data_IF_756662540249
#
_entry.id   IF_756662540249
#
_cell.length_a   1.000
_cell.length_b   1.000
_cell.length_c   1.000
_cell.angle_alpha   90.00
_cell.angle_beta   90.00
_cell.angle_gamma   90.00
#
_symmetry.space_group_name_H-M   'P 1'
#
loop_
_entity.id
_entity.type
_entity.pdbx_description
1 polymer ?
2 non-polymer ?
3 non-polymer ?
4 non-polymer ?
5 non-polymer ?
6 water ?
#
# COMPACT_ATOMS: atom_id res chain seq x y z
N UNK A 15 -36.88 -8.74 -2.22
CA UNK A 15 -36.11 -8.46 -1.02
C UNK A 15 -35.00 -9.47 -0.74
N UNK A 16 -34.03 -9.05 0.05
CA UNK A 16 -32.93 -9.89 0.52
C UNK A 16 -32.88 -9.73 2.05
N UNK A 17 -33.49 -10.66 2.77
CA UNK A 17 -33.44 -10.66 4.22
C UNK A 17 -32.38 -11.63 4.75
N UNK A 18 -31.39 -11.99 3.93
CA UNK A 18 -30.40 -12.96 4.36
C UNK A 18 -29.61 -12.44 5.56
N UNK A 19 -28.99 -11.26 5.42
CA UNK A 19 -28.00 -10.87 6.41
C UNK A 19 -28.64 -10.30 7.67
N UNK A 20 -29.87 -9.77 7.55
CA UNK A 20 -30.59 -9.27 8.73
C UNK A 20 -30.99 -10.41 9.65
N UNK A 22 -29.46 -13.71 12.10
CA UNK A 22 -28.15 -14.12 12.60
C UNK A 22 -27.65 -13.16 13.67
N UNK A 23 -27.35 -13.71 14.85
CA UNK A 23 -26.78 -12.92 15.93
C UNK A 23 -25.42 -13.44 16.35
N UNK A 24 -24.96 -14.55 15.78
CA UNK A 24 -23.66 -15.10 16.13
C UNK A 24 -22.74 -14.89 14.94
N UNK A 25 -21.91 -13.87 15.03
CA UNK A 25 -20.87 -13.59 14.06
C UNK A 25 -20.15 -12.36 14.54
N UNK A 26 -18.87 -12.24 14.22
CA UNK A 26 -18.11 -11.04 14.56
C UNK A 26 -17.33 -10.64 13.32
N UNK A 27 -17.16 -9.33 13.12
CA UNK A 27 -16.69 -8.79 11.85
C UNK A 27 -15.61 -7.75 12.13
N UNK A 28 -14.49 -7.86 11.43
CA UNK A 28 -13.37 -6.96 11.66
C UNK A 28 -12.94 -6.35 10.34
N UNK A 29 -12.47 -5.10 10.40
CA UNK A 29 -11.79 -4.47 9.28
C UNK A 29 -10.35 -4.94 9.27
N UNK A 30 -9.84 -5.26 8.09
CA UNK A 30 -8.42 -5.57 7.88
C UNK A 30 -7.86 -4.51 6.95
N UNK A 31 -6.83 -3.80 7.40
CA UNK A 31 -6.11 -2.86 6.56
C UNK A 31 -4.77 -3.47 6.20
N UNK A 32 -4.39 -3.37 4.93
CA UNK A 32 -3.08 -3.84 4.48
C UNK A 32 -2.38 -2.69 3.79
N UNK A 33 -1.10 -2.47 4.13
CA UNK A 33 -0.33 -1.52 3.33
C UNK A 33 -0.02 -2.05 1.93
N UNK A 34 -0.10 -3.39 1.74
CA UNK A 34 0.53 -4.02 0.60
C UNK A 34 -0.48 -4.77 -0.26
N UNK A 35 -0.50 -4.43 -1.55
CA UNK A 35 -1.27 -5.22 -2.50
C UNK A 35 -0.68 -6.60 -2.65
N UNK A 36 0.63 -6.75 -2.46
CA UNK A 36 1.22 -8.09 -2.54
C UNK A 36 0.66 -9.01 -1.47
N UNK A 37 0.50 -8.50 -0.25
CA UNK A 37 -0.04 -9.33 0.83
C UNK A 37 -1.45 -9.78 0.52
N UNK A 38 -2.28 -8.91 -0.03
CA UNK A 38 -3.62 -9.32 -0.48
C UNK A 38 -3.52 -10.47 -1.48
N UNK A 39 -2.68 -10.30 -2.51
CA UNK A 39 -2.57 -11.36 -3.53
C UNK A 39 -2.12 -12.67 -2.89
N UNK A 40 -1.17 -12.60 -1.96
CA UNK A 40 -0.67 -13.80 -1.32
C UNK A 40 -1.75 -14.42 -0.44
N UNK A 41 -2.55 -13.58 0.22
CA UNK A 41 -3.64 -14.09 1.05
C UNK A 41 -4.67 -14.81 0.20
N UNK A 42 -5.02 -14.25 -0.94
CA UNK A 42 -6.01 -14.89 -1.81
C UNK A 42 -5.46 -16.20 -2.37
N UNK A 43 -4.19 -16.21 -2.77
CA UNK A 43 -3.56 -17.41 -3.34
C UNK A 43 -3.51 -18.56 -2.35
N UNK A 44 -3.14 -18.28 -1.10
CA UNK A 44 -2.84 -19.34 -0.15
C UNK A 44 -3.80 -19.43 1.03
N UNK A 45 -4.83 -18.57 1.09
CA UNK A 45 -5.81 -18.58 2.18
C UNK A 45 -5.17 -18.54 3.56
N UNK A 46 -4.28 -17.55 3.73
CA UNK A 46 -3.63 -17.30 5.00
C UNK A 46 -3.55 -15.79 5.21
N UNK A 47 -3.39 -15.39 6.47
CA UNK A 47 -3.23 -13.98 6.81
C UNK A 47 -2.38 -13.87 8.06
N UNK A 48 -1.89 -12.65 8.31
CA UNK A 48 -1.19 -12.33 9.54
C UNK A 48 -1.37 -10.84 9.79
N UNK A 49 -1.61 -10.47 11.03
CA UNK A 49 -1.76 -9.06 11.40
C UNK A 49 -0.60 -8.65 12.29
N UNK A 50 -0.73 -7.49 12.91
CA UNK A 50 0.22 -7.10 13.94
C UNK A 50 0.07 -8.01 15.15
N UNK A 51 0.98 -7.86 16.12
CA UNK A 51 0.85 -8.61 17.36
C UNK A 51 -0.49 -8.32 18.04
N UNK A 52 -0.81 -7.04 18.25
CA UNK A 52 -2.06 -6.74 18.93
C UNK A 52 -3.28 -7.10 18.07
N UNK A 53 -3.17 -6.96 16.74
CA UNK A 53 -4.26 -7.38 15.87
C UNK A 53 -4.46 -8.88 15.88
N UNK A 54 -3.37 -9.64 15.82
CA UNK A 54 -3.46 -11.08 15.96
C UNK A 54 -4.16 -11.49 17.26
N UNK A 55 -3.79 -10.86 18.37
CA UNK A 55 -4.41 -11.23 19.65
C UNK A 55 -5.90 -10.92 19.66
N UNK A 56 -6.29 -9.79 19.08
CA UNK A 56 -7.71 -9.45 18.98
C UNK A 56 -8.48 -10.49 18.18
N UNK A 57 -7.96 -10.82 16.99
CA UNK A 57 -8.64 -11.80 16.15
C UNK A 57 -8.65 -13.17 16.79
N UNK A 58 -7.54 -13.57 17.40
CA UNK A 58 -7.47 -14.90 18.01
C UNK A 58 -8.51 -15.03 19.12
N UNK A 59 -8.64 -13.98 19.95
CA UNK A 59 -9.62 -14.00 21.03
C UNK A 59 -11.03 -14.18 20.49
N UNK A 60 -11.38 -13.42 19.43
CA UNK A 60 -12.71 -13.53 18.83
C UNK A 60 -12.93 -14.92 18.24
N UNK A 61 -11.93 -15.46 17.53
CA UNK A 61 -12.10 -16.77 16.91
C UNK A 61 -12.33 -17.85 17.96
N UNK A 62 -11.57 -17.81 19.05
CA UNK A 62 -11.62 -18.88 20.03
C UNK A 62 -12.89 -18.82 20.85
N UNK A 63 -13.34 -17.62 21.22
CA UNK A 63 -14.58 -17.48 21.99
C UNK A 63 -15.82 -17.67 21.12
N UNK A 64 -15.68 -17.64 19.79
CA UNK A 64 -16.80 -17.98 18.93
C UNK A 64 -17.10 -19.46 19.01
N UNK A 65 -16.06 -20.29 19.14
CA UNK A 65 -16.19 -21.73 19.29
C UNK A 65 -17.06 -22.34 18.19
N UNK A 66 -16.82 -21.91 16.96
CA UNK A 66 -17.55 -22.47 15.83
C UNK A 66 -19.04 -22.15 15.78
N UNK A 67 -19.54 -21.30 16.68
CA UNK A 67 -20.97 -20.97 16.73
C UNK A 67 -21.38 -19.93 15.70
N UNK A 68 -20.44 -19.36 14.95
CA UNK A 68 -20.74 -18.38 13.94
C UNK A 68 -19.43 -17.97 13.29
N UNK A 69 -19.48 -17.17 12.23
CA UNK A 69 -18.25 -16.82 11.52
C UNK A 69 -17.56 -15.61 12.13
N UNK A 70 -16.25 -15.54 11.92
CA UNK A 70 -15.50 -14.30 12.10
C UNK A 70 -15.16 -13.82 10.69
N UNK A 71 -15.76 -12.70 10.28
CA UNK A 71 -15.58 -12.15 8.95
C UNK A 71 -14.51 -11.05 8.96
N UNK A 72 -13.73 -11.00 7.88
CA UNK A 72 -12.66 -10.02 7.69
C UNK A 72 -12.94 -9.23 6.43
N UNK A 73 -13.05 -7.92 6.56
CA UNK A 73 -13.34 -7.03 5.44
C UNK A 73 -12.03 -6.33 5.09
N UNK A 74 -11.47 -6.64 3.92
CA UNK A 74 -10.10 -6.26 3.53
C UNK A 74 -10.08 -4.97 2.73
N UNK A 75 -9.09 -4.12 3.02
CA UNK A 75 -8.95 -2.84 2.35
C UNK A 75 -7.47 -2.48 2.35
N UNK A 76 -6.93 -2.18 1.17
CA UNK A 76 -5.57 -1.67 1.07
C UNK A 76 -5.54 -0.19 1.44
N UNK A 77 -4.66 0.14 2.36
CA UNK A 77 -4.61 1.48 2.92
C UNK A 77 -4.40 2.51 1.82
N UNK A 78 -5.22 3.56 1.83
CA UNK A 78 -5.10 4.60 0.83
C UNK A 78 -5.69 4.28 -0.52
N UNK A 79 -6.17 3.04 -0.75
CA UNK A 79 -6.64 2.67 -2.09
C UNK A 79 -8.02 3.24 -2.42
N UNK A 80 -8.82 3.57 -1.42
CA UNK A 80 -10.14 4.12 -1.67
C UNK A 80 -11.24 3.10 -1.86
N UNK A 81 -10.94 1.80 -1.73
CA UNK A 81 -11.97 0.78 -1.88
C UNK A 81 -11.65 -0.43 -1.00
N UNK A 82 -12.69 -1.15 -0.61
CA UNK A 82 -12.50 -2.48 -0.07
C UNK A 82 -12.26 -3.46 -1.20
N UNK A 83 -11.52 -4.52 -0.92
CA UNK A 83 -11.16 -5.44 -1.98
C UNK A 83 -11.72 -6.83 -1.79
N UNK A 84 -12.37 -7.11 -0.68
CA UNK A 84 -12.98 -8.42 -0.51
C UNK A 84 -13.25 -8.78 0.93
N UNK A 85 -13.71 -10.02 1.08
CA UNK A 85 -14.21 -10.56 2.34
C UNK A 85 -13.66 -11.95 2.52
N UNK A 86 -13.16 -12.26 3.72
CA UNK A 86 -12.69 -13.59 4.07
C UNK A 86 -13.25 -14.01 5.43
N UNK A 87 -13.33 -15.31 5.63
CA UNK A 87 -13.67 -15.86 6.94
C UNK A 87 -12.39 -16.38 7.58
N UNK A 88 -12.19 -16.05 8.85
CA UNK A 88 -11.14 -16.66 9.66
C UNK A 88 -11.40 -18.16 9.81
N UNK A 89 -10.37 -19.00 9.58
CA UNK A 89 -10.60 -20.45 9.63
C UNK A 89 -9.64 -21.19 10.57
N UNK A 90 -8.93 -20.50 11.43
CA UNK A 90 -8.06 -21.15 12.40
C UNK A 90 -7.69 -20.14 13.46
N UNK A 91 -7.27 -20.66 14.62
CA UNK A 91 -6.62 -19.81 15.59
C UNK A 91 -5.26 -19.34 15.05
N UNK A 92 -4.67 -18.38 15.75
CA UNK A 92 -3.38 -17.83 15.35
C UNK A 92 -2.27 -18.79 15.80
N UNK A 93 -1.43 -19.19 14.85
CA UNK A 93 -0.15 -19.84 15.16
C UNK A 93 0.90 -18.74 15.23
N UNK A 94 1.49 -18.55 16.41
CA UNK A 94 2.36 -17.39 16.57
C UNK A 94 3.81 -17.67 16.23
N UNK A 95 4.18 -18.91 15.92
CA UNK A 95 5.59 -19.24 15.67
C UNK A 95 5.66 -19.92 14.31
N UNK A 96 5.79 -19.13 13.25
CA UNK A 96 5.85 -19.67 11.91
C UNK A 96 7.01 -19.03 11.17
N UNK A 97 7.20 -19.46 9.93
CA UNK A 97 8.27 -18.92 9.12
C UNK A 97 8.17 -17.41 9.04
N UNK A 98 9.29 -16.72 9.19
CA UNK A 98 9.32 -15.27 9.11
C UNK A 98 9.50 -14.82 7.66
N UNK A 99 9.25 -13.53 7.42
CA UNK A 99 9.52 -12.94 6.12
C UNK A 99 8.63 -13.35 4.96
N UNK A 100 7.45 -13.90 5.21
CA UNK A 100 6.64 -14.34 4.08
C UNK A 100 5.77 -13.21 3.53
N UNK A 101 5.63 -12.12 4.27
CA UNK A 101 4.82 -10.99 3.85
C UNK A 101 5.75 -9.86 3.38
N UNK A 102 5.16 -8.79 2.80
CA UNK A 102 5.99 -7.71 2.25
C UNK A 102 6.97 -7.19 3.29
N UNK A 103 6.47 -6.82 4.45
CA UNK A 103 7.29 -6.46 5.59
C UNK A 103 7.63 -7.71 6.38
N UNK A 104 8.86 -7.79 6.87
CA UNK A 104 9.18 -8.84 7.82
C UNK A 104 8.76 -8.44 9.24
N UNK A 105 7.64 -7.73 9.35
CA UNK A 105 7.16 -7.19 10.62
C UNK A 105 5.98 -7.97 11.18
N UNK A 106 5.60 -9.09 10.57
CA UNK A 106 4.44 -9.84 10.98
C UNK A 106 4.88 -11.19 11.55
N UNK A 107 4.34 -11.53 12.71
CA UNK A 107 4.73 -12.72 13.45
C UNK A 107 3.54 -13.68 13.53
N UNK A 108 3.60 -14.76 12.78
CA UNK A 108 2.57 -15.77 12.89
C UNK A 108 1.73 -15.89 11.62
N UNK A 109 0.65 -16.66 11.76
CA UNK A 109 -0.12 -17.06 10.59
C UNK A 109 -1.45 -17.61 11.07
N UNK A 110 -2.52 -17.32 10.35
CA UNK A 110 -3.74 -18.07 10.55
C UNK A 110 -4.39 -18.30 9.20
N UNK A 111 -5.27 -19.30 9.14
CA UNK A 111 -5.98 -19.65 7.91
C UNK A 111 -7.18 -18.76 7.72
N UNK A 112 -7.45 -18.40 6.49
CA UNK A 112 -8.69 -17.72 6.12
C UNK A 112 -9.29 -18.50 4.97
N UNK A 113 -10.51 -18.12 4.62
CA UNK A 113 -11.15 -18.57 3.39
C UNK A 113 -11.75 -17.34 2.73
N UNK A 114 -11.20 -16.94 1.58
CA UNK A 114 -11.73 -15.78 0.89
C UNK A 114 -13.10 -16.12 0.29
N UNK A 115 -14.07 -15.26 0.56
CA UNK A 115 -15.47 -15.42 0.17
C UNK A 115 -15.80 -14.63 -1.09
N UNK A 116 -15.42 -13.36 -1.06
CA UNK A 116 -15.69 -12.40 -2.11
C UNK A 116 -14.38 -11.69 -2.42
N UNK A 117 -14.03 -11.65 -3.69
CA UNK A 117 -12.93 -10.82 -4.17
C UNK A 117 -13.56 -9.88 -5.17
N UNK A 118 -13.79 -8.63 -4.76
CA UNK A 118 -14.35 -7.62 -5.65
C UNK A 118 -14.10 -6.26 -5.02
N UNK A 119 -13.80 -5.28 -5.86
CA UNK A 119 -13.57 -3.93 -5.37
C UNK A 119 -14.87 -3.19 -5.12
N UNK A 120 -14.98 -2.61 -3.93
CA UNK A 120 -16.18 -1.90 -3.49
C UNK A 120 -15.73 -0.51 -3.08
N UNK A 121 -16.03 0.53 -3.87
CA UNK A 121 -15.54 1.87 -3.56
C UNK A 121 -16.00 2.32 -2.18
N UNK A 122 -15.16 3.15 -1.54
CA UNK A 122 -15.52 3.68 -0.22
C UNK A 122 -16.80 4.51 -0.28
N UNK A 123 -17.11 5.09 -1.44
CA UNK A 123 -18.34 5.89 -1.55
C UNK A 123 -19.58 5.04 -1.25
N UNK A 124 -19.53 3.74 -1.56
CA UNK A 124 -20.67 2.87 -1.31
C UNK A 124 -20.88 2.59 0.17
N UNK A 125 -19.86 2.78 1.00
CA UNK A 125 -19.91 2.42 2.41
C UNK A 125 -19.70 3.55 3.39
N UNK A 126 -19.33 4.77 2.95
CA UNK A 126 -18.91 5.79 3.89
C UNK A 126 -20.02 6.29 4.82
N UNK A 127 -21.28 5.98 4.51
CA UNK A 127 -22.37 6.47 5.35
C UNK A 127 -22.70 5.54 6.51
N UNK A 128 -22.18 4.31 6.51
CA UNK A 128 -22.28 3.45 7.70
C UNK A 128 -21.23 3.90 8.70
N UNK A 129 -21.65 4.19 9.93
CA UNK A 129 -20.75 4.70 10.94
C UNK A 129 -20.68 3.73 12.11
N UNK A 130 -19.58 3.77 12.86
CA UNK A 130 -19.32 2.79 13.92
C UNK A 130 -19.46 3.46 15.27
N UNK A 131 -20.52 3.09 16.00
CA UNK A 131 -20.72 3.67 17.32
C UNK A 131 -19.62 3.32 18.30
N UNK A 132 -18.87 2.24 18.06
CA UNK A 132 -17.77 1.86 18.94
C UNK A 132 -16.47 2.54 18.56
N UNK A 133 -16.48 3.40 17.54
CA UNK A 133 -15.29 4.13 17.08
C UNK A 133 -15.66 5.57 16.80
N UNK A 134 -16.26 6.24 17.79
CA UNK A 134 -16.56 7.67 17.74
C UNK A 134 -17.48 8.04 16.56
N UNK A 135 -18.35 7.11 16.15
CA UNK A 135 -19.25 7.33 15.03
C UNK A 135 -18.51 7.69 13.73
N UNK A 136 -17.25 7.27 13.62
CA UNK A 136 -16.51 7.48 12.39
C UNK A 136 -17.00 6.54 11.28
N UNK A 137 -16.94 6.97 10.02
CA UNK A 137 -17.33 6.08 8.93
C UNK A 137 -16.54 4.79 8.98
N UNK A 138 -17.20 3.69 8.62
CA UNK A 138 -16.54 2.40 8.62
C UNK A 138 -15.32 2.41 7.72
N UNK A 139 -15.31 3.28 6.70
CA UNK A 139 -14.22 3.44 5.76
C UNK A 139 -13.02 4.18 6.33
N UNK A 140 -13.12 4.71 7.55
CA UNK A 140 -12.01 5.38 8.23
C UNK A 140 -11.47 4.57 9.41
N UNK A 141 -11.58 3.25 9.35
CA UNK A 141 -11.19 2.37 10.45
C UNK A 141 -9.71 2.03 10.36
N UNK A 142 -9.14 1.66 11.50
CA UNK A 142 -7.78 1.13 11.49
C UNK A 142 -7.83 -0.39 11.41
N UNK A 143 -6.65 -0.99 11.18
CA UNK A 143 -6.52 -2.45 11.12
C UNK A 143 -7.10 -3.12 12.39
N UNK A 144 -7.90 -4.19 12.17
CA UNK A 144 -8.61 -4.98 13.18
C UNK A 144 -9.60 -4.19 14.03
N UNK A 145 -10.04 -3.04 13.54
CA UNK A 145 -11.23 -2.39 14.10
C UNK A 145 -12.41 -3.36 14.05
N UNK A 146 -13.05 -3.62 15.18
CA UNK A 146 -14.23 -4.48 15.13
C UNK A 146 -15.48 -3.67 14.75
N UNK A 147 -16.40 -4.31 14.04
CA UNK A 147 -17.61 -3.70 13.52
C UNK A 147 -18.80 -4.28 14.28
N UNK A 148 -19.64 -3.45 14.90
CA UNK A 148 -20.86 -3.98 15.55
C UNK A 148 -21.69 -4.78 14.56
N UNK A 149 -22.26 -5.88 15.06
CA UNK A 149 -22.94 -6.82 14.17
C UNK A 149 -24.00 -6.14 13.33
N UNK A 150 -24.76 -5.20 13.91
CA UNK A 150 -25.84 -4.60 13.15
C UNK A 150 -25.32 -3.71 12.02
N UNK A 151 -24.16 -3.07 12.20
CA UNK A 151 -23.54 -2.33 11.10
C UNK A 151 -22.89 -3.29 10.10
N UNK A 152 -22.26 -4.35 10.59
CA UNK A 152 -21.64 -5.32 9.70
C UNK A 152 -22.65 -5.92 8.74
N UNK A 153 -23.89 -6.13 9.19
CA UNK A 153 -24.93 -6.66 8.30
C UNK A 153 -25.16 -5.71 7.13
N UNK A 154 -25.18 -4.40 7.41
CA UNK A 154 -25.38 -3.41 6.36
C UNK A 154 -24.22 -3.37 5.39
N UNK A 155 -22.99 -3.50 5.90
CA UNK A 155 -21.80 -3.49 5.05
C UNK A 155 -21.78 -4.73 4.16
N UNK A 156 -22.09 -5.89 4.74
CA UNK A 156 -22.05 -7.12 3.96
C UNK A 156 -23.08 -7.08 2.84
N UNK A 157 -24.25 -6.53 3.11
CA UNK A 157 -25.27 -6.46 2.07
C UNK A 157 -24.86 -5.52 0.95
N UNK A 158 -24.23 -4.39 1.28
CA UNK A 158 -23.77 -3.49 0.23
C UNK A 158 -22.66 -4.14 -0.60
N UNK A 159 -21.70 -4.81 0.05
CA UNK A 159 -20.64 -5.47 -0.70
C UNK A 159 -21.21 -6.55 -1.62
N UNK A 160 -22.17 -7.33 -1.12
CA UNK A 160 -22.67 -8.46 -1.89
C UNK A 160 -23.45 -7.99 -3.12
N UNK A 161 -24.09 -6.83 -3.04
CA UNK A 161 -24.93 -6.34 -4.11
C UNK A 161 -24.21 -5.37 -5.05
N UNK A 162 -22.98 -4.98 -4.75
CA UNK A 162 -22.32 -4.02 -5.60
C UNK A 162 -21.90 -4.66 -6.92
N UNK A 163 -21.97 -3.87 -7.99
CA UNK A 163 -21.58 -4.36 -9.32
C UNK A 163 -20.91 -3.27 -10.17
N UNK B 16 29.69 13.73 0.63
CA UNK B 16 29.71 14.69 -0.48
C UNK B 16 30.48 14.16 -1.67
N UNK B 17 30.82 12.86 -1.65
CA UNK B 17 31.32 12.20 -2.84
C UNK B 17 30.22 11.94 -3.86
N UNK B 18 28.97 12.23 -3.50
CA UNK B 18 27.81 11.81 -4.28
C UNK B 18 26.94 13.01 -4.62
N UNK B 19 26.51 13.08 -5.88
CA UNK B 19 25.54 14.07 -6.34
C UNK B 19 26.03 15.50 -6.12
N UNK B 20 27.35 15.69 -6.15
CA UNK B 20 27.89 17.04 -6.04
C UNK B 20 27.58 17.86 -7.30
N UNK B 21 27.58 17.21 -8.46
CA UNK B 21 27.35 17.88 -9.75
C UNK B 21 26.04 17.37 -10.31
N UNK B 22 24.95 18.00 -9.90
CA UNK B 22 23.65 17.64 -10.43
C UNK B 22 22.82 18.90 -10.66
N UNK B 23 23.49 19.95 -11.12
CA UNK B 23 22.82 21.16 -11.58
C UNK B 23 21.76 20.81 -12.62
N UNK B 24 20.72 21.62 -12.65
CA UNK B 24 19.52 21.32 -13.42
C UNK B 24 18.92 20.01 -12.93
N UNK B 25 17.86 19.57 -13.55
CA UNK B 25 17.36 18.28 -13.17
C UNK B 25 16.45 18.35 -11.96
N UNK B 26 15.62 17.33 -11.87
CA UNK B 26 14.39 17.39 -11.12
C UNK B 26 14.22 16.05 -10.45
N UNK B 27 13.53 16.04 -9.31
CA UNK B 27 13.51 14.87 -8.47
C UNK B 27 12.09 14.66 -7.97
N UNK B 28 11.62 13.42 -8.02
CA UNK B 28 10.25 13.10 -7.65
C UNK B 28 10.25 11.91 -6.71
N UNK B 29 9.27 11.92 -5.78
CA UNK B 29 8.97 10.77 -4.93
C UNK B 29 8.16 9.77 -5.73
N UNK B 30 8.48 8.48 -5.56
CA UNK B 30 7.70 7.38 -6.13
C UNK B 30 7.24 6.52 -4.96
N UNK B 31 5.93 6.26 -4.90
CA UNK B 31 5.40 5.37 -3.89
C UNK B 31 4.91 4.09 -4.57
N UNK B 32 4.87 3.00 -3.83
CA UNK B 32 4.32 1.77 -4.42
C UNK B 32 3.52 1.01 -3.39
N UNK B 33 2.38 0.46 -3.82
CA UNK B 33 1.61 -0.49 -3.05
C UNK B 33 2.20 -1.88 -3.09
N UNK B 34 3.31 -2.07 -3.83
CA UNK B 34 3.75 -3.41 -4.20
C UNK B 34 5.27 -3.48 -4.21
N UNK B 35 5.81 -4.27 -3.30
CA UNK B 35 7.21 -4.69 -3.33
C UNK B 35 7.55 -5.44 -4.61
N UNK B 36 6.66 -6.33 -5.04
CA UNK B 36 6.88 -7.05 -6.29
C UNK B 36 7.09 -6.10 -7.48
N UNK B 37 6.31 -5.01 -7.55
CA UNK B 37 6.51 -4.04 -8.64
C UNK B 37 7.90 -3.41 -8.57
N UNK B 38 8.38 -3.12 -7.37
CA UNK B 38 9.73 -2.59 -7.25
C UNK B 38 10.75 -3.60 -7.74
N UNK B 39 10.59 -4.86 -7.32
CA UNK B 39 11.52 -5.91 -7.74
C UNK B 39 11.57 -6.02 -9.26
N UNK B 40 10.41 -5.93 -9.91
CA UNK B 40 10.37 -5.99 -11.37
C UNK B 40 11.02 -4.76 -11.99
N UNK B 41 10.76 -3.59 -11.40
CA UNK B 41 11.44 -2.36 -11.81
C UNK B 41 12.96 -2.50 -11.79
N UNK B 42 13.49 -3.08 -10.71
CA UNK B 42 14.94 -3.24 -10.57
C UNK B 42 15.47 -4.23 -11.57
N UNK B 43 14.73 -5.31 -11.79
CA UNK B 43 15.20 -6.38 -12.67
C UNK B 43 15.24 -5.91 -14.12
N UNK B 44 14.23 -5.15 -14.56
CA UNK B 44 14.07 -4.80 -15.96
C UNK B 44 14.24 -3.31 -16.26
N UNK B 45 14.58 -2.49 -15.25
CA UNK B 45 14.81 -1.06 -15.45
C UNK B 45 13.66 -0.38 -16.20
N UNK B 46 12.45 -0.55 -15.67
CA UNK B 46 11.26 0.10 -16.19
C UNK B 46 10.37 0.47 -15.03
N UNK B 47 9.42 1.38 -15.29
CA UNK B 47 8.47 1.76 -14.26
C UNK B 47 7.20 2.28 -14.92
N UNK B 48 6.17 2.43 -14.09
CA UNK B 48 4.91 2.98 -14.54
C UNK B 48 4.24 3.61 -13.32
N UNK B 49 3.57 4.75 -13.51
CA UNK B 49 2.84 5.42 -12.42
C UNK B 49 1.33 5.41 -12.70
N UNK B 50 0.58 6.25 -11.97
CA UNK B 50 -0.79 6.56 -12.35
C UNK B 50 -0.82 7.33 -13.67
N UNK B 51 -2.03 7.55 -14.18
CA UNK B 51 -2.15 8.39 -15.37
C UNK B 51 -1.63 9.79 -15.10
N UNK B 52 -2.10 10.42 -14.01
CA UNK B 52 -1.63 11.77 -13.72
C UNK B 52 -0.16 11.78 -13.31
N UNK B 53 0.33 10.74 -12.64
CA UNK B 53 1.74 10.67 -12.32
C UNK B 53 2.61 10.52 -13.55
N UNK B 54 2.20 9.65 -14.49
CA UNK B 54 2.94 9.48 -15.74
C UNK B 54 3.03 10.81 -16.50
N UNK B 55 1.93 11.55 -16.57
CA UNK B 55 1.94 12.83 -17.26
C UNK B 55 2.87 13.83 -16.59
N UNK B 56 2.92 13.80 -15.25
CA UNK B 56 3.81 14.71 -14.52
C UNK B 56 5.28 14.37 -14.79
N UNK B 57 5.63 13.08 -14.78
CA UNK B 57 7.01 12.71 -15.04
C UNK B 57 7.36 12.93 -16.51
N UNK B 58 6.40 12.66 -17.40
CA UNK B 58 6.65 12.82 -18.84
C UNK B 58 6.96 14.30 -19.16
N UNK B 59 6.16 15.21 -18.61
CA UNK B 59 6.42 16.63 -18.83
C UNK B 59 7.79 17.05 -18.32
N UNK B 60 8.18 16.61 -17.13
CA UNK B 60 9.49 17.00 -16.62
C UNK B 60 10.61 16.42 -17.47
N UNK B 61 10.48 15.15 -17.86
CA UNK B 61 11.51 14.52 -18.70
C UNK B 61 11.65 15.25 -20.03
N UNK B 62 10.52 15.53 -20.69
CA UNK B 62 10.58 16.16 -22.00
C UNK B 62 11.07 17.61 -21.92
N UNK B 63 10.68 18.34 -20.88
CA UNK B 63 11.16 19.72 -20.77
C UNK B 63 12.62 19.77 -20.39
N UNK B 64 13.19 18.67 -19.92
CA UNK B 64 14.59 18.70 -19.51
C UNK B 64 15.51 18.59 -20.72
N UNK B 65 15.06 17.91 -21.78
CA UNK B 65 15.80 17.82 -23.04
C UNK B 65 17.23 17.33 -22.82
N UNK B 66 17.39 16.39 -21.88
CA UNK B 66 18.72 15.87 -21.60
C UNK B 66 19.70 16.84 -20.98
N UNK B 67 19.24 18.02 -20.55
CA UNK B 67 20.12 18.99 -19.91
C UNK B 67 20.52 18.60 -18.49
N UNK B 68 19.88 17.58 -17.91
CA UNK B 68 20.18 17.15 -16.57
C UNK B 68 19.33 15.94 -16.22
N UNK B 69 19.49 15.41 -15.01
CA UNK B 69 18.81 14.16 -14.66
C UNK B 69 17.46 14.35 -14.00
N UNK B 70 16.56 13.41 -14.27
CA UNK B 70 15.32 13.28 -13.49
C UNK B 70 15.52 12.07 -12.60
N UNK B 71 15.51 12.29 -11.29
CA UNK B 71 15.75 11.22 -10.33
C UNK B 71 14.43 10.84 -9.66
N UNK B 72 14.33 9.57 -9.29
CA UNK B 72 13.14 8.98 -8.67
C UNK B 72 13.56 8.38 -7.34
N UNK B 73 12.91 8.83 -6.27
CA UNK B 73 13.19 8.38 -4.91
C UNK B 73 12.07 7.42 -4.51
N UNK B 74 12.38 6.11 -4.43
CA UNK B 74 11.34 5.08 -4.31
C UNK B 74 11.08 4.75 -2.85
N UNK B 75 9.81 4.55 -2.50
CA UNK B 75 9.47 4.16 -1.14
C UNK B 75 8.19 3.33 -1.18
N UNK B 76 8.22 2.14 -0.58
CA UNK B 76 7.05 1.27 -0.54
C UNK B 76 6.12 1.72 0.59
N UNK B 77 4.83 1.88 0.27
CA UNK B 77 3.84 2.28 1.26
C UNK B 77 3.97 1.46 2.54
N UNK B 78 4.00 2.16 3.67
CA UNK B 78 3.99 1.51 4.96
C UNK B 78 5.28 0.84 5.37
N UNK B 79 6.33 0.92 4.54
CA UNK B 79 7.56 0.21 4.84
C UNK B 79 8.41 0.92 5.89
N UNK B 80 8.19 2.20 6.12
CA UNK B 80 9.06 2.94 7.02
C UNK B 80 10.44 3.24 6.47
N UNK B 81 10.69 2.99 5.18
CA UNK B 81 12.01 3.26 4.63
C UNK B 81 11.91 3.50 3.13
N UNK B 82 12.84 4.30 2.60
CA UNK B 82 13.00 4.42 1.16
C UNK B 82 13.84 3.23 0.72
N UNK B 83 13.68 2.83 -0.55
CA UNK B 83 14.34 1.61 -0.96
C UNK B 83 15.33 1.81 -2.09
N UNK B 84 15.44 3.02 -2.64
CA UNK B 84 16.48 3.27 -3.62
C UNK B 84 16.20 4.49 -4.46
N UNK B 85 17.03 4.64 -5.48
CA UNK B 85 17.05 5.80 -6.36
C UNK B 85 17.23 5.29 -7.77
N UNK B 86 16.43 5.80 -8.70
CA UNK B 86 16.58 5.51 -10.12
C UNK B 86 16.55 6.82 -10.90
N UNK B 87 17.18 6.79 -12.06
CA UNK B 87 17.07 7.89 -13.00
C UNK B 87 16.09 7.53 -14.10
N UNK B 88 15.19 8.46 -14.41
CA UNK B 88 14.29 8.32 -15.55
C UNK B 88 15.11 8.35 -16.85
N UNK B 89 14.81 7.41 -17.75
CA UNK B 89 15.69 7.23 -18.91
C UNK B 89 14.94 7.24 -20.24
N UNK B 90 13.63 7.49 -20.23
CA UNK B 90 12.87 7.66 -21.47
C UNK B 90 11.61 8.43 -21.17
N UNK B 91 11.01 8.96 -22.23
CA UNK B 91 9.65 9.47 -22.16
C UNK B 91 8.67 8.31 -21.92
N UNK B 92 7.44 8.67 -21.63
CA UNK B 92 6.40 7.71 -21.30
C UNK B 92 5.76 7.20 -22.58
N UNK B 93 5.66 5.88 -22.67
CA UNK B 93 4.88 5.22 -23.71
C UNK B 93 3.57 4.78 -23.10
N UNK B 94 2.45 5.33 -23.57
CA UNK B 94 1.17 5.10 -22.93
C UNK B 94 0.44 3.88 -23.46
N UNK B 95 0.88 3.30 -24.57
CA UNK B 95 0.19 2.17 -25.20
C UNK B 95 1.13 0.96 -25.20
N UNK B 96 1.06 0.17 -24.13
CA UNK B 96 1.95 -0.96 -23.92
C UNK B 96 1.14 -2.15 -23.43
N UNK B 97 1.82 -3.28 -23.31
CA UNK B 97 1.18 -4.51 -22.87
C UNK B 97 0.48 -4.32 -21.53
N UNK B 98 -0.77 -4.74 -21.45
CA UNK B 98 -1.50 -4.61 -20.19
C UNK B 98 -1.15 -5.74 -19.24
N UNK B 99 -1.44 -5.51 -17.96
CA UNK B 99 -1.34 -6.54 -16.93
C UNK B 99 0.04 -7.02 -16.56
N UNK B 100 1.09 -6.21 -16.75
CA UNK B 100 2.44 -6.68 -16.41
C UNK B 100 2.86 -6.36 -14.99
N UNK B 101 2.09 -5.54 -14.27
CA UNK B 101 2.38 -5.16 -12.89
C UNK B 101 1.41 -5.85 -11.92
N UNK B 102 1.55 -5.50 -10.64
CA UNK B 102 0.76 -6.14 -9.59
C UNK B 102 -0.73 -5.95 -9.84
N UNK B 103 -1.09 -4.81 -10.38
CA UNK B 103 -2.47 -4.49 -10.72
C UNK B 103 -2.56 -4.01 -12.16
N UNK B 104 -3.74 -4.20 -12.75
CA UNK B 104 -3.95 -3.76 -14.13
C UNK B 104 -4.02 -2.25 -14.26
N UNK B 105 -4.32 -1.53 -13.18
CA UNK B 105 -4.45 -0.07 -13.25
C UNK B 105 -3.16 0.64 -13.64
N UNK B 106 -1.99 -0.01 -13.55
CA UNK B 106 -0.75 0.66 -13.96
C UNK B 106 -0.55 0.47 -15.46
N UNK B 107 -0.94 1.49 -16.23
CA UNK B 107 -0.92 1.48 -17.70
C UNK B 107 0.27 2.26 -18.22
N UNK B 108 1.01 1.68 -19.17
CA UNK B 108 2.10 2.40 -19.82
C UNK B 108 3.44 2.02 -19.22
N UNK B 109 4.49 2.67 -19.72
CA UNK B 109 5.82 2.27 -19.31
C UNK B 109 6.82 3.37 -19.68
N UNK B 110 7.84 3.52 -18.85
CA UNK B 110 9.03 4.28 -19.23
C UNK B 110 10.26 3.62 -18.64
N UNK B 111 11.41 3.87 -19.27
CA UNK B 111 12.66 3.28 -18.85
C UNK B 111 13.23 4.05 -17.67
N UNK B 112 13.95 3.33 -16.81
CA UNK B 112 14.68 3.91 -15.70
C UNK B 112 16.04 3.21 -15.63
N UNK B 113 16.94 3.80 -14.86
CA UNK B 113 18.21 3.15 -14.52
C UNK B 113 18.37 3.26 -13.01
N UNK B 114 18.26 2.13 -12.33
CA UNK B 114 18.44 2.13 -10.89
C UNK B 114 19.90 2.40 -10.53
N UNK B 115 20.10 3.27 -9.55
CA UNK B 115 21.41 3.73 -9.11
C UNK B 115 21.78 3.14 -7.75
N UNK B 116 20.91 3.30 -6.77
CA UNK B 116 21.08 2.69 -5.47
C UNK B 116 19.89 1.77 -5.23
N UNK B 117 20.14 0.56 -4.78
CA UNK B 117 19.10 -0.29 -4.20
C UNK B 117 19.52 -0.54 -2.76
N UNK B 118 18.86 0.13 -1.82
CA UNK B 118 19.23 0.05 -0.42
C UNK B 118 18.12 0.67 0.43
N UNK B 119 17.84 0.03 1.57
CA UNK B 119 16.81 0.53 2.48
C UNK B 119 17.37 1.60 3.38
N UNK B 120 16.76 2.77 3.37
CA UNK B 120 17.15 3.89 4.21
C UNK B 120 15.98 4.21 5.13
N UNK B 121 16.14 4.11 6.45
CA UNK B 121 15.03 4.39 7.37
C UNK B 121 14.51 5.82 7.24
N UNK B 122 13.19 5.97 7.39
CA UNK B 122 12.62 7.31 7.28
C UNK B 122 13.14 8.24 8.35
N UNK B 123 13.61 7.70 9.48
CA UNK B 123 14.22 8.54 10.51
C UNK B 123 15.41 9.34 9.99
N UNK B 124 16.10 8.82 8.98
CA UNK B 124 17.26 9.52 8.42
C UNK B 124 16.83 10.71 7.58
N UNK B 125 15.56 10.78 7.19
CA UNK B 125 15.09 11.71 6.18
C UNK B 125 13.95 12.61 6.66
N UNK B 126 13.33 12.32 7.80
CA UNK B 126 12.07 12.98 8.10
C UNK B 126 12.25 14.44 8.49
N UNK B 127 13.46 14.88 8.78
CA UNK B 127 13.67 16.29 9.10
C UNK B 127 13.78 17.17 7.86
N UNK B 128 13.80 16.58 6.66
CA UNK B 128 13.81 17.34 5.42
C UNK B 128 12.37 17.66 5.01
N UNK B 129 12.04 18.94 4.92
CA UNK B 129 10.67 19.35 4.67
C UNK B 129 10.56 20.04 3.32
N UNK B 130 9.39 19.89 2.69
CA UNK B 130 9.18 20.40 1.34
C UNK B 130 8.41 21.71 1.37
N UNK B 131 9.08 22.82 1.02
CA UNK B 131 8.42 24.11 1.00
C UNK B 131 7.29 24.19 -0.03
N UNK B 132 7.28 23.29 -1.01
CA UNK B 132 6.21 23.23 -2.00
C UNK B 132 5.07 22.31 -1.57
N UNK B 133 5.17 21.71 -0.40
CA UNK B 133 4.13 20.82 0.11
C UNK B 133 3.79 21.17 1.56
N UNK B 134 3.57 22.46 1.83
CA UNK B 134 3.14 22.91 3.17
C UNK B 134 4.17 22.56 4.25
N UNK B 135 5.44 22.53 3.84
CA UNK B 135 6.56 22.20 4.73
C UNK B 135 6.41 20.84 5.39
N UNK B 136 5.72 19.89 4.71
CA UNK B 136 5.61 18.56 5.30
C UNK B 136 6.91 17.77 5.10
N UNK B 137 7.20 16.82 5.99
CA UNK B 137 8.41 16.00 5.83
C UNK B 137 8.40 15.28 4.49
N UNK B 138 9.60 15.09 3.93
CA UNK B 138 9.67 14.43 2.62
C UNK B 138 9.16 13.00 2.74
N UNK B 139 9.26 12.41 3.92
CA UNK B 139 8.79 11.05 4.17
C UNK B 139 7.26 10.94 4.22
N UNK B 140 6.55 12.06 4.21
CA UNK B 140 5.09 12.05 4.16
C UNK B 140 4.56 12.43 2.78
N UNK B 141 5.33 12.17 1.74
CA UNK B 141 4.95 12.61 0.41
C UNK B 141 4.07 11.56 -0.27
N UNK B 142 3.32 12.00 -1.25
CA UNK B 142 2.52 11.12 -2.10
C UNK B 142 3.28 10.79 -3.37
N UNK B 143 2.77 9.80 -4.11
CA UNK B 143 3.36 9.40 -5.39
C UNK B 143 3.53 10.60 -6.33
N UNK B 144 4.72 10.72 -6.91
CA UNK B 144 5.12 11.76 -7.89
C UNK B 144 5.07 13.19 -7.31
N UNK B 145 5.09 13.31 -5.98
CA UNK B 145 5.42 14.60 -5.35
C UNK B 145 6.79 15.08 -5.84
N UNK B 146 6.86 16.29 -6.37
CA UNK B 146 8.15 16.81 -6.81
C UNK B 146 8.90 17.41 -5.63
N UNK B 147 10.21 17.22 -5.60
CA UNK B 147 11.06 17.65 -4.49
C UNK B 147 11.85 18.87 -4.95
N UNK B 148 11.86 19.98 -4.19
CA UNK B 148 12.75 21.09 -4.55
C UNK B 148 14.19 20.62 -4.62
N UNK B 149 14.95 21.17 -5.58
CA UNK B 149 16.26 20.60 -5.89
C UNK B 149 17.19 20.60 -4.69
N UNK B 150 17.19 21.68 -3.89
CA UNK B 150 18.12 21.70 -2.78
C UNK B 150 17.76 20.67 -1.72
N UNK B 151 16.47 20.43 -1.52
CA UNK B 151 16.09 19.36 -0.60
C UNK B 151 16.38 17.99 -1.22
N UNK B 152 16.16 17.85 -2.53
CA UNK B 152 16.44 16.59 -3.19
C UNK B 152 17.91 16.23 -3.08
N UNK B 153 18.79 17.22 -3.21
CA UNK B 153 20.21 16.92 -3.06
C UNK B 153 20.49 16.37 -1.66
N UNK B 154 19.84 16.93 -0.64
CA UNK B 154 20.07 16.44 0.71
C UNK B 154 19.64 14.97 0.85
N UNK B 155 18.49 14.63 0.28
CA UNK B 155 17.98 13.26 0.35
C UNK B 155 18.89 12.30 -0.40
N UNK B 156 19.28 12.67 -1.63
CA UNK B 156 20.14 11.83 -2.44
C UNK B 156 21.47 11.55 -1.76
N UNK B 157 22.10 12.58 -1.19
CA UNK B 157 23.37 12.33 -0.51
C UNK B 157 23.20 11.46 0.71
N UNK B 158 22.10 11.62 1.46
CA UNK B 158 21.90 10.77 2.63
C UNK B 158 21.69 9.32 2.20
N UNK B 159 20.88 9.12 1.17
CA UNK B 159 20.67 7.74 0.71
C UNK B 159 21.99 7.14 0.23
N UNK B 160 22.77 7.91 -0.51
CA UNK B 160 24.02 7.40 -1.07
C UNK B 160 25.00 6.96 0.01
N UNK B 161 25.12 7.73 1.10
CA UNK B 161 26.14 7.46 2.11
C UNK B 161 25.67 6.55 3.24
N UNK B 162 24.38 6.25 3.32
CA UNK B 162 23.86 5.49 4.46
C UNK B 162 24.48 4.10 4.50
N UNK B 163 24.89 3.68 5.70
CA UNK B 163 25.44 2.33 5.85
C UNK B 163 24.73 1.55 6.96
X LIG C 1 -1.82 -0.12 9.44
X LIG C 1 0.59 -9.49 6.59
X LIG C 1 -0.38 -7.16 6.75
X LIG C 1 -0.90 -6.27 7.73
X LIG C 1 -0.80 -4.90 7.49
X LIG C 1 -1.40 -4.30 8.66
X LIG C 1 -1.55 -2.81 8.92
X LIG C 1 -2.03 -1.97 7.92
X LIG C 1 -2.16 -0.64 8.21
X LIG C 1 -1.36 -0.96 10.44
X LIG C 1 -1.22 -2.30 10.16
X LIG C 1 0.24 -5.31 5.45
X LIG C 1 -0.48 -8.59 6.99
X LIG C 1 -1.78 -5.26 9.50
X LIG C 1 -1.51 -6.45 8.93
X LIG C 1 -0.20 -4.43 6.34
X LIG C 1 0.14 -6.64 5.66
X LIG D 1 -8.59 4.10 2.48
X LIG D 1 -9.79 4.37 3.29
X LIG D 1 -8.96 3.17 1.42
X LIG D 1 -8.07 5.33 1.87
X LIG D 1 -7.55 3.52 3.37
X LIG E 1 4.43 -17.18 -4.65
X LIG E 1 3.41 -16.13 -4.65
X LIG E 1 3.86 -18.33 -5.38
X LIG E 1 5.64 -16.72 -5.31
X LIG E 1 4.73 -17.56 -3.27
X LIG F 1 -0.23 5.66 -3.79
X LIG F 1 3.84 -0.07 -11.17
X LIG F 1 2.97 1.17 -9.18
X LIG F 1 2.59 2.41 -8.64
X LIG F 1 1.98 2.42 -7.39
X LIG F 1 1.70 3.80 -7.14
X LIG F 1 1.02 4.43 -5.91
X LIG F 1 1.30 4.00 -4.63
X LIG F 1 0.66 4.63 -3.56
X LIG F 1 -0.51 6.09 -5.08
X LIG F 1 0.13 5.47 -6.15
X LIG F 1 2.17 0.09 -7.29
X LIG F 1 3.59 1.18 -10.49
X LIG F 1 2.09 4.51 -8.18
X LIG F 1 2.66 3.68 -9.09
X LIG F 1 1.79 1.23 -6.74
X LIG F 1 2.77 0.05 -8.51
X LIG G 1 -6.19 -5.93 -11.63
X LIG G 1 -5.46 -7.10 -11.25
X LIG G 1 -6.16 -4.88 -10.49
X LIG G 1 -6.49 -5.40 -9.23
X LIG G 1 -7.10 -3.74 -10.93
X LIG G 1 -6.30 -2.71 -11.41
X LIG H 1 5.97 4.98 4.67
X LIG H 1 4.85 4.88 3.70
X LIG H 1 5.65 4.28 5.91
X LIG H 1 6.28 6.39 4.91
X LIG H 1 7.17 4.36 4.12
X LIG I 1 9.82 -12.37 -13.81
X LIG I 1 9.44 -11.54 -14.93
X LIG I 1 8.86 -13.49 -13.73
X LIG I 1 11.19 -12.87 -13.98
X LIG I 1 9.75 -11.60 -12.57
X LIG J 1 5.70 -4.29 -21.51
#
# INVERSE_FOLDING_TARGET
MGSSYHHHHHHSSGENLYFQHMKHGRVFIIKSYSEDDIHRSIKYNIWCSTEHGNKRLDAAYRSMNGKGPVYLLFSVNGSGHFCGVAEMKSAVDYNTCAGVWSQDKWKGRFDVRWIFVKDVPNSQLRHIRLENNENKPVTNSRDTQEVPLEKAKQVLKIIASYKHTTS
MGSSYHHHHHHSSGENLYFQHMKHGRVFIIKSYSEDDIHRSIKYNIWCSTEHGNKRLDAAYRSMNGKGPVYLLFSVNGSGHFCGVAEMKSAVDYNTCAGVWSQDKWKGRFDVRWIFVKDVPNSQLRHIRLENNENKPVTNSRDTQEVPLEKAKQVLKIIASYKHTTS
I82 C10 C01 C03 C04 C05 C06 C07 C08 C09 C11 C12 C16 N02 N13 N14 N15 N17
SO4 S O1 O2 O3 O4
SO4 S O1 O2 O3 O4
I82 C10 C01 C03 C04 C05 C06 C07 C08 C09 C11 C12 C16 N02 N13 N14 N15 N17
GOL C1 O1 C2 O2 C3 O3
SO4 S O1 O2 O3 O4
SO4 S O1 O2 O3 O4
NA NA
#
